data_IF_607768929493
#
_entry.id   IF_607768929493
#
_cell.length_a   1.000
_cell.length_b   1.000
_cell.length_c   1.000
_cell.angle_alpha   90.00
_cell.angle_beta   90.00
_cell.angle_gamma   90.00
#
_symmetry.space_group_name_H-M   'P 1'
#
loop_
_entity.id
_entity.type
_entity.pdbx_description
1 polymer ?
#
# COMPACT_ATOMS: atom_id res chain seq x y z
N UNK A 1 -54.04 50.95 18.66
CA UNK A 1 -52.75 50.92 18.17
C UNK A 1 -51.33 50.35 18.75
N UNK A 2 -50.87 49.29 18.02
CA UNK A 2 -49.81 48.26 18.42
C UNK A 2 -49.45 48.59 20.03
N UNK A 3 -48.83 47.33 20.28
CA UNK A 3 -48.11 46.63 21.08
C UNK A 3 -47.23 46.30 20.85
N UNK A 4 -45.81 46.93 21.67
CA UNK A 4 -44.75 46.54 21.84
C UNK A 4 -43.84 45.96 22.37
N UNK A 5 -43.90 44.88 21.36
CA UNK A 5 -43.25 43.44 21.62
C UNK A 5 -41.30 43.81 21.71
N UNK A 6 -40.86 43.73 22.58
CA UNK A 6 -39.58 44.03 22.70
C UNK A 6 -39.16 42.34 22.18
N UNK A 7 -38.68 42.00 21.26
CA UNK A 7 -37.97 41.26 20.64
C UNK A 7 -36.33 40.38 21.68
N UNK A 8 -36.29 39.50 22.24
CA UNK A 8 -35.00 39.37 23.07
C UNK A 8 -34.35 38.73 21.63
N UNK A 9 -33.03 39.07 21.93
CA UNK A 9 -32.44 38.84 20.46
C UNK A 9 -31.34 37.23 20.38
N UNK A 10 -31.78 36.57 19.62
CA UNK A 10 -31.66 35.19 19.55
C UNK A 10 -30.06 34.81 19.45
N UNK A 11 -29.17 34.63 20.66
CA UNK A 11 -28.36 34.41 20.57
C UNK A 11 -27.56 32.90 19.57
N UNK A 12 -27.76 33.23 18.55
CA UNK A 12 -26.97 32.28 17.33
C UNK A 12 -26.13 31.94 17.52
N UNK A 13 -26.35 30.15 18.19
CA UNK A 13 -24.70 29.49 19.02
C UNK A 13 -24.23 28.89 17.84
N UNK A 14 -22.91 29.68 17.78
CA UNK A 14 -21.98 28.91 16.60
C UNK A 14 -21.51 27.78 17.38
N UNK A 15 -21.91 26.89 16.33
CA UNK A 15 -21.44 25.63 16.60
C UNK A 15 -19.70 25.67 16.71
N UNK A 16 -19.20 24.99 17.59
CA UNK A 16 -17.71 25.01 18.11
C UNK A 16 -16.87 24.47 16.41
N UNK A 17 -15.89 25.47 16.01
CA UNK A 17 -15.11 25.15 14.86
C UNK A 17 -14.69 23.62 14.88
N UNK A 18 -14.44 22.94 14.72
CA UNK A 18 -13.71 21.66 14.85
C UNK A 18 -12.01 21.97 14.29
N UNK A 19 -11.54 21.68 15.22
CA UNK A 19 -10.13 22.16 15.23
C UNK A 19 -9.69 21.14 13.73
N UNK A 20 -8.84 22.56 13.01
CA UNK A 20 -8.41 21.78 11.82
C UNK A 20 -7.73 20.78 12.04
N UNK A 21 -7.87 19.82 10.63
CA UNK A 21 -7.45 18.65 10.69
C UNK A 21 -5.50 18.57 10.72
N UNK A 22 -4.91 18.82 11.61
CA UNK A 22 -3.68 18.70 11.72
C UNK A 22 -3.08 17.54 11.54
N UNK A 23 -2.08 17.74 10.15
CA UNK A 23 -1.21 16.95 9.38
C UNK A 23 -0.31 16.06 10.89
N UNK A 24 -0.10 14.85 10.73
CA UNK A 24 0.13 14.30 12.42
C UNK A 24 2.23 14.57 11.57
N UNK A 25 2.76 15.20 12.62
CA UNK A 25 4.36 15.29 13.22
C UNK A 25 5.36 14.16 12.41
N UNK A 26 4.63 12.54 12.42
CA UNK A 26 5.37 11.84 11.91
C UNK A 26 5.16 10.97 10.28
N UNK A 27 3.74 11.69 9.40
CA UNK A 27 3.41 11.77 8.61
C UNK A 27 4.60 11.88 7.27
N UNK A 28 4.82 10.66 6.77
CA UNK A 28 5.31 10.17 5.35
C UNK A 28 7.03 9.86 6.41
N UNK A 29 7.08 10.16 7.59
CA UNK A 29 8.31 9.37 7.53
C UNK A 29 9.00 7.83 7.90
N UNK A 30 8.05 6.92 7.95
CA UNK A 30 7.48 5.59 7.95
C UNK A 30 8.74 5.09 6.92
N UNK A 31 8.04 5.91 5.61
CA UNK A 31 7.90 5.52 4.57
C UNK A 31 9.79 6.16 3.67
N UNK A 32 9.97 7.03 4.12
CA UNK A 32 11.00 7.89 4.37
C UNK A 32 12.39 7.28 4.54
N UNK A 33 12.06 6.81 5.98
CA UNK A 33 13.48 5.85 6.47
C UNK A 33 13.38 4.03 5.87
N UNK A 34 12.00 3.78 5.10
CA UNK A 34 11.82 2.08 4.50
C UNK A 34 12.43 2.28 3.08
N UNK A 35 12.43 3.34 2.49
CA UNK A 35 13.43 3.82 0.83
C UNK A 35 14.45 3.30 0.75
N UNK A 36 15.39 4.00 1.94
CA UNK A 36 16.93 2.95 1.75
C UNK A 36 17.23 2.03 1.77
N UNK A 37 16.69 1.28 2.95
CA UNK A 37 16.11 0.06 3.56
C UNK A 37 15.57 -0.70 2.51
N UNK A 38 15.30 -0.66 1.72
CA UNK A 38 14.18 -1.55 0.70
C UNK A 38 14.87 -1.37 -0.32
N UNK A 39 15.97 -0.33 -1.23
CA UNK A 39 17.01 0.03 -2.33
C UNK A 39 18.24 -0.75 -1.85
N UNK A 40 18.73 -1.14 -0.36
CA UNK A 40 19.84 -2.19 -0.18
C UNK A 40 19.36 -3.17 0.17
N UNK A 41 18.23 -3.74 0.61
CA UNK A 41 17.61 -4.84 1.39
C UNK A 41 17.42 -5.69 -0.23
N UNK A 42 16.84 -5.12 -1.44
CA UNK A 42 16.08 -5.25 -2.77
C UNK A 42 17.57 -5.51 -3.44
N UNK A 43 18.69 -5.02 -3.72
CA UNK A 43 19.76 -5.02 -4.55
C UNK A 43 20.17 -6.64 -3.87
N UNK A 44 20.28 -6.61 -2.81
CA UNK A 44 21.18 -7.78 -2.03
C UNK A 44 19.82 -9.04 -2.25
N UNK A 45 18.64 -8.67 -2.63
CA UNK A 45 17.87 -9.69 -2.58
C UNK A 45 17.67 -10.06 -4.25
N UNK A 46 18.06 -9.14 -5.30
CA UNK A 46 18.24 -9.70 -6.54
C UNK A 46 19.63 -10.01 -6.63
N UNK A 47 20.72 -9.86 -6.05
CA UNK A 47 21.84 -9.64 -6.36
C UNK A 47 21.83 -12.01 -6.33
N UNK A 48 21.57 -11.85 -4.93
CA UNK A 48 21.69 -13.05 -4.61
C UNK A 48 20.66 -14.56 -4.67
N UNK A 49 19.77 -13.81 -5.82
CA UNK A 49 18.61 -14.77 -6.35
C UNK A 49 19.35 -15.93 -7.33
N UNK A 50 19.02 -17.22 -7.21
CA UNK A 50 20.10 -18.24 -7.46
C UNK A 50 19.55 -18.21 -9.56
N UNK A 51 18.62 -17.57 -10.07
CA UNK A 51 18.65 -17.85 -11.07
C UNK A 51 18.25 -16.75 -12.25
N UNK A 52 18.41 -16.50 -12.86
CA UNK A 52 18.32 -15.25 -13.84
C UNK A 52 16.63 -14.70 -14.35
N UNK A 53 15.79 -15.74 -14.32
CA UNK A 53 13.89 -15.79 -13.62
C UNK A 53 14.07 -14.89 -12.31
N UNK A 54 14.86 -15.45 -11.20
CA UNK A 54 14.44 -15.04 -10.12
C UNK A 54 14.88 -13.49 -9.95
N UNK A 55 16.02 -13.16 -10.52
CA UNK A 55 16.84 -11.84 -10.31
C UNK A 55 15.76 -10.83 -11.24
N UNK A 56 15.53 -11.19 -12.45
CA UNK A 56 13.81 -10.28 -13.04
C UNK A 56 13.17 -10.32 -12.10
N UNK A 57 12.11 -11.55 -11.60
CA UNK A 57 11.72 -11.10 -11.23
C UNK A 57 11.46 -10.45 -9.59
N UNK A 58 12.51 -10.87 -8.52
CA UNK A 58 12.79 -9.92 -7.70
C UNK A 58 13.42 -8.27 -8.37
N UNK A 59 13.70 -7.56 -8.92
CA UNK A 59 13.98 -6.71 -9.19
C UNK A 59 12.92 -6.19 -9.88
N UNK A 60 11.67 -7.20 -10.55
CA UNK A 60 10.62 -6.12 -10.31
C UNK A 60 9.93 -5.86 -8.95
N UNK A 61 9.81 -6.80 -8.26
CA UNK A 61 9.46 -6.57 -7.20
C UNK A 61 10.26 -5.51 -6.22
N UNK A 62 11.18 -5.25 -6.08
CA UNK A 62 11.96 -4.35 -5.87
C UNK A 62 12.12 -2.70 -6.28
N UNK A 63 11.77 -2.75 -7.45
CA UNK A 63 11.38 -1.58 -8.33
C UNK A 63 10.21 -0.66 -7.70
N UNK A 64 8.73 -1.67 -7.73
CA UNK A 64 8.17 -1.56 -7.52
C UNK A 64 7.58 -0.67 -5.95
N UNK A 65 8.49 -1.18 -5.28
CA UNK A 65 9.13 -1.12 -3.73
C UNK A 65 9.45 0.48 -3.66
N UNK A 66 10.78 0.59 -4.04
CA UNK A 66 11.52 1.74 -3.98
C UNK A 66 10.19 2.51 -4.78
N UNK A 67 9.71 2.59 -5.44
CA UNK A 67 8.55 3.03 -6.33
C UNK A 67 7.53 4.13 -5.41
N UNK A 68 6.62 2.87 -4.84
CA UNK A 68 5.92 3.02 -3.38
C UNK A 68 6.49 4.18 -2.13
N UNK A 69 7.82 3.39 -2.05
CA UNK A 69 8.20 4.02 -0.53
C UNK A 69 8.84 5.44 -0.52
N UNK A 70 9.68 5.29 -1.64
CA UNK A 70 10.19 7.13 -2.44
C UNK A 70 8.86 8.40 -3.09
N UNK A 71 8.19 7.19 -3.54
CA UNK A 71 7.08 8.42 -3.85
C UNK A 71 6.13 9.00 -2.54
N UNK A 72 6.27 8.33 -1.87
CA UNK A 72 4.90 8.33 -0.64
C UNK A 72 5.92 9.33 0.36
N UNK A 73 7.22 8.89 0.72
CA UNK A 73 7.66 9.64 1.54
C UNK A 73 8.28 10.90 0.74
N UNK A 74 8.47 10.90 -0.25
CA UNK A 74 7.89 12.84 -1.37
C UNK A 74 7.00 13.37 -1.00
N UNK A 75 5.95 12.60 -1.32
CA UNK A 75 4.70 13.46 -1.10
C UNK A 75 4.61 13.88 0.16
N UNK A 76 4.39 12.55 1.12
CA UNK A 76 4.08 13.32 2.63
C UNK A 76 5.11 13.92 3.47
N UNK A 77 6.62 14.35 2.79
CA UNK A 77 7.18 15.12 3.93
C UNK A 77 7.80 16.53 3.49
N UNK A 78 7.40 16.98 1.86
CA UNK A 78 7.28 17.69 1.20
C UNK A 78 6.31 18.89 1.10
N UNK A 79 6.75 20.11 1.01
CA UNK A 79 5.61 21.34 0.80
C UNK A 79 5.57 21.41 -0.18
N UNK A 80 4.61 20.81 -1.33
CA UNK A 80 4.18 21.63 -2.41
C UNK A 80 3.76 22.36 -2.80
N UNK A 81 3.45 22.87 -4.11
CA UNK A 81 2.25 23.59 -4.70
C UNK A 81 0.82 22.76 -5.33
N UNK A 82 -0.11 23.02 -5.35
CA UNK A 82 -1.44 22.73 -5.48
C UNK A 82 -1.22 21.69 -6.58
N UNK A 83 -0.56 22.11 -8.00
CA UNK A 83 -0.38 21.13 -9.36
C UNK A 83 0.79 20.02 -8.11
N UNK A 84 1.53 19.80 -7.83
CA UNK A 84 2.46 19.25 -7.61
C UNK A 84 2.19 17.92 -6.31
N UNK A 85 1.42 18.65 -5.45
CA UNK A 85 0.54 18.12 -4.49
C UNK A 85 -0.23 17.20 -5.15
N UNK A 86 -1.49 17.49 -6.14
CA UNK A 86 -2.25 16.88 -6.84
C UNK A 86 -1.48 15.91 -7.63
N UNK A 87 -0.42 15.61 -8.72
CA UNK A 87 0.62 14.94 -8.86
C UNK A 87 0.80 14.21 -8.40
N UNK A 88 1.60 14.46 -7.19
CA UNK A 88 2.64 13.14 -6.16
C UNK A 88 1.37 12.09 -5.54
N UNK A 89 0.07 12.81 -4.98
CA UNK A 89 -0.85 12.18 -4.67
C UNK A 89 -1.89 11.32 -5.46
N UNK A 90 -1.68 11.70 -6.58
CA UNK A 90 -1.68 10.66 -8.19
C UNK A 90 -1.11 9.14 -7.85
N UNK A 91 0.35 9.48 -8.05
CA UNK A 91 1.46 8.84 -7.88
C UNK A 91 1.44 7.79 -6.67
N UNK A 92 1.01 8.28 -5.24
CA UNK A 92 1.24 7.85 -4.11
C UNK A 92 0.06 6.54 -4.20
N UNK A 93 -1.09 6.93 -4.54
CA UNK A 93 -2.04 5.72 -4.78
C UNK A 93 -1.90 4.94 -5.68
N UNK A 94 -1.78 5.47 -6.77
CA UNK A 94 -1.35 4.25 -8.30
C UNK A 94 -0.39 3.35 -7.71
N UNK A 95 0.50 3.76 -7.05
CA UNK A 95 1.58 2.84 -6.45
C UNK A 95 1.59 2.00 -5.73
N UNK A 96 0.38 1.27 -5.27
CA UNK A 96 0.07 1.14 -4.25
C UNK A 96 -0.71 -0.47 -5.19
N UNK A 97 -1.41 0.01 -6.25
CA UNK A 97 -1.68 -1.46 -7.41
C UNK A 97 0.02 -1.73 -8.34
N UNK A 98 0.66 -1.14 -8.36
CA UNK A 98 1.67 -1.46 -8.84
C UNK A 98 2.74 -2.22 -7.65
N UNK A 99 2.64 -1.99 -6.54
CA UNK A 99 3.62 -2.70 -5.70
C UNK A 99 2.78 -4.18 -5.24
N UNK A 100 0.89 -4.13 -5.27
CA UNK A 100 0.50 -5.41 -5.46
C UNK A 100 1.01 -6.04 -6.40
N UNK A 101 1.14 -6.04 -8.09
CA UNK A 101 1.83 -6.83 -8.77
C UNK A 101 2.99 -6.69 -9.08
N UNK A 102 4.00 -6.07 -8.42
CA UNK A 102 5.36 -6.41 -8.24
C UNK A 102 5.44 -7.77 -6.87
N UNK A 103 4.76 -7.49 -6.18
CA UNK A 103 4.40 -8.89 -4.89
C UNK A 103 4.31 -9.89 -5.88
N UNK A 104 3.33 -9.91 -6.46
CA UNK A 104 2.95 -11.42 -7.22
C UNK A 104 4.19 -11.75 -8.04
N UNK A 105 4.80 -11.07 -8.93
CA UNK A 105 5.74 -11.45 -9.64
C UNK A 105 6.25 -12.40 -9.56
N UNK A 106 7.48 -12.63 -8.27
CA UNK A 106 8.30 -13.44 -7.98
C UNK A 106 7.16 -14.51 -7.28
N UNK A 107 6.27 -14.37 -7.00
CA UNK A 107 5.65 -15.36 -6.57
C UNK A 107 5.03 -16.39 -7.20
N UNK A 108 4.51 -15.51 -8.12
CA UNK A 108 4.00 -16.24 -9.50
C UNK A 108 5.29 -17.20 -10.28
N UNK A 109 6.29 -16.31 -10.48
CA UNK A 109 7.02 -16.76 -11.46
C UNK A 109 8.14 -18.00 -10.93
N UNK A 110 8.08 -17.61 -9.39
CA UNK A 110 9.13 -18.87 -8.91
C UNK A 110 8.28 -19.60 -7.48
N UNK A 111 7.05 -19.47 -7.56
CA UNK A 111 6.03 -20.90 -6.95
C UNK A 111 5.17 -21.95 -7.56
N UNK A 112 4.66 -20.97 -8.60
CA UNK A 112 3.72 -21.48 -9.89
C UNK A 112 4.45 -21.99 -10.69
N UNK A 113 3.88 -23.43 -11.48
CA UNK A 113 3.64 -23.38 -12.73
C UNK A 113 3.47 -22.72 -14.05
N UNK A 114 4.40 -22.71 -14.89
CA UNK A 114 4.57 -21.68 -16.28
C UNK A 114 3.27 -21.24 -16.74
N UNK A 115 2.29 -22.23 -17.05
CA UNK A 115 0.78 -21.67 -17.46
C UNK A 115 0.48 -20.90 -16.09
N UNK A 116 -0.23 -21.81 -15.23
CA UNK A 116 -0.28 -21.13 -14.01
C UNK A 116 -0.12 -20.17 -13.49
N UNK A 117 1.25 -19.50 -13.64
CA UNK A 117 2.21 -17.99 -13.58
C UNK A 117 1.77 -17.26 -14.02
N UNK A 118 1.86 -17.49 -15.37
CA UNK A 118 1.60 -16.79 -16.40
C UNK A 118 0.29 -16.23 -16.66
N UNK A 119 -0.85 -16.82 -16.05
CA UNK A 119 -2.30 -16.51 -16.15
C UNK A 119 -2.35 -15.43 -15.06
N UNK A 120 -1.76 -16.22 -14.01
CA UNK A 120 -1.91 -14.89 -12.42
C UNK A 120 -1.25 -14.11 -12.94
N UNK A 121 0.00 -13.65 -13.41
CA UNK A 121 0.31 -12.96 -13.53
C UNK A 121 -0.16 -11.74 -14.43
N UNK A 122 -0.40 -12.21 -15.50
CA UNK A 122 -1.34 -11.09 -16.69
C UNK A 122 -2.43 -10.51 -15.80
N UNK A 123 -3.19 -11.48 -15.14
CA UNK A 123 -4.55 -10.68 -14.17
C UNK A 123 -3.75 -9.99 -13.17
N UNK A 124 -3.00 -10.12 -12.50
CA UNK A 124 -2.72 -8.88 -11.65
C UNK A 124 -2.00 -7.68 -12.20
N UNK A 125 -0.97 -7.68 -13.72
CA UNK A 125 -0.59 -7.14 -13.76
C UNK A 125 -1.77 -5.80 -14.70
N UNK A 126 -2.51 -6.82 -15.20
CA UNK A 126 -4.12 -5.97 -16.37
C UNK A 126 -4.80 -5.13 -15.54
N UNK A 127 -5.34 -6.17 -14.08
CA UNK A 127 -5.74 -4.87 -12.84
C UNK A 127 -5.12 -3.93 -12.31
N UNK A 128 -3.83 -4.43 -12.34
CA UNK A 128 -2.73 -3.10 -11.46
C UNK A 128 -2.91 -1.65 -12.58
N UNK A 129 -2.78 -2.28 -14.17
CA UNK A 129 -2.80 -0.99 -14.95
C UNK A 129 -4.26 -0.49 -15.48
N UNK A 130 -5.47 -1.24 -14.96
CA UNK A 130 -6.82 -1.25 -14.55
C UNK A 130 -6.88 0.35 -13.69
N UNK A 131 -6.54 0.07 -12.69
CA UNK A 131 -6.23 0.34 -11.35
C UNK A 131 -5.57 1.91 -11.29
N UNK A 132 -4.69 1.58 -11.74
CA UNK A 132 -3.57 2.81 -12.20
C UNK A 132 -4.07 3.89 -13.06
N UNK A 133 -4.94 3.37 -14.46
CA UNK A 133 -5.85 4.29 -14.89
C UNK A 133 -7.12 4.91 -14.59
N UNK A 134 -8.06 4.37 -13.72
CA UNK A 134 -8.35 4.31 -12.95
C UNK A 134 -8.52 5.68 -11.86
N UNK A 135 -7.22 5.66 -11.14
CA UNK A 135 -6.40 6.66 -10.04
C UNK A 135 -6.11 7.62 -10.67
N UNK A 136 -5.33 7.73 -12.01
CA UNK A 136 -4.93 8.80 -12.56
C UNK A 136 -6.21 9.61 -13.54
N UNK A 137 -6.80 9.08 -13.73
CA UNK A 137 -8.28 10.10 -14.33
C UNK A 137 -9.15 10.23 -13.61
N UNK A 138 -9.54 9.73 -12.62
CA UNK A 138 -10.72 10.00 -11.27
C UNK A 138 -9.63 10.17 -10.16
N UNK A 139 -9.11 11.55 -10.14
CA UNK A 139 -8.61 12.26 -9.05
C UNK A 139 -9.19 12.09 -7.37
N UNK A 140 -10.64 12.20 -7.61
CA UNK A 140 -11.51 12.75 -6.89
C UNK A 140 -12.27 11.48 -6.03
N UNK A 141 -12.04 10.00 -6.22
CA UNK A 141 -12.78 9.08 -6.66
C UNK A 141 -12.65 8.93 -4.63
N UNK A 142 -13.74 8.33 -4.62
CA UNK A 142 -13.61 8.07 -2.90
C UNK A 142 -12.95 7.14 -2.09
N UNK A 143 -12.42 7.17 -1.03
CA UNK A 143 -11.53 5.93 -0.76
C UNK A 143 -12.75 4.86 -0.76
N UNK A 144 -13.37 4.59 -0.26
CA UNK A 144 -14.17 3.75 -0.02
C UNK A 144 -14.58 2.40 -1.13
N UNK A 145 -13.55 3.44 -2.72
CA UNK A 145 -14.07 2.69 -3.79
C UNK A 145 -12.90 1.79 -4.33
N UNK A 146 -11.86 2.56 -4.15
CA UNK A 146 -10.28 1.92 -4.77
C UNK A 146 -9.90 1.35 -3.34
N UNK A 147 -9.85 1.71 -1.91
CA UNK A 147 -9.43 1.26 -0.88
C UNK A 147 -9.75 -1.23 -1.54
N UNK A 148 -11.33 -1.36 -1.40
CA UNK A 148 -11.82 -2.51 -1.50
C UNK A 148 -10.66 -3.15 -3.27
N UNK A 149 -10.91 -2.00 -3.99
CA UNK A 149 -10.01 -2.61 -5.03
C UNK A 149 -8.42 -3.04 -4.65
N UNK A 150 -7.65 -2.82 -3.76
CA UNK A 150 -6.25 -2.74 -3.42
C UNK A 150 -6.90 -4.12 -2.85
N UNK A 151 -7.36 -4.75 -1.64
CA UNK A 151 -7.68 -5.91 -1.09
C UNK A 151 -8.22 -6.72 -2.43
N UNK A 152 -9.22 -7.10 -2.59
CA UNK A 152 -9.78 -7.69 -3.81
C UNK A 152 -8.79 -8.30 -4.29
N UNK A 153 -8.17 -7.45 -5.39
CA UNK A 153 -6.56 -7.76 -5.60
C UNK A 153 -5.48 -7.97 -4.96
N UNK A 154 -5.43 -7.93 -4.33
CA UNK A 154 -4.30 -8.59 -2.93
C UNK A 154 -4.63 -9.58 -2.72
N UNK A 155 -5.96 -10.47 -2.64
CA UNK A 155 -6.82 -11.78 -2.21
C UNK A 155 -6.37 -12.81 -3.58
N UNK A 156 -6.66 -12.42 -4.58
CA UNK A 156 -5.98 -13.23 -5.33
C UNK A 156 -5.14 -14.77 -5.49
N UNK A 157 -4.14 -14.19 -4.30
CA UNK A 157 -3.06 -15.25 -3.80
C UNK A 157 -3.95 -16.06 -3.21
N UNK A 158 -4.58 -16.15 -2.91
CA UNK A 158 -5.86 -17.26 -1.88
C UNK A 158 -5.91 -18.54 -2.96
N UNK A 159 -6.37 -18.31 -3.82
CA UNK A 159 -6.62 -19.57 -4.83
C UNK A 159 -5.36 -20.36 -5.60
N UNK A 160 -3.95 -19.58 -4.87
CA UNK A 160 -2.76 -20.32 -5.40
C UNK A 160 -1.97 -20.83 -4.01
N UNK A 161 -2.71 -20.89 -2.89
CA UNK A 161 -1.84 -21.24 -1.55
C UNK A 161 -1.61 -22.48 -1.46
N UNK A 162 -2.32 -23.87 -2.40
CA UNK A 162 -1.66 -25.09 -2.04
C UNK A 162 -0.37 -25.09 -2.85
N UNK A 163 -0.80 -24.13 -4.05
CA UNK A 163 0.67 -24.35 -5.10
C UNK A 163 1.67 -23.88 -4.28
N UNK A 164 1.80 -22.41 -3.63
CA UNK A 164 2.66 -21.84 -2.68
C UNK A 164 2.79 -22.67 -1.67
N UNK A 165 2.23 -23.54 -0.89
CA UNK A 165 2.60 -24.57 -0.09
C UNK A 165 3.15 -25.95 -0.56
N UNK A 166 3.67 -26.09 -1.81
CA UNK A 166 3.99 -27.36 -2.40
C UNK A 166 5.11 -26.53 -2.86
N UNK A 167 5.23 -25.95 -3.79
CA UNK A 167 6.64 -25.20 -3.94
C UNK A 167 7.70 -24.65 -3.07
N UNK A 168 6.58 -24.00 -2.31
CA UNK A 168 7.67 -22.59 -1.18
C UNK A 168 7.62 -23.35 0.11
N UNK A 169 7.18 -24.36 0.57
CA UNK A 169 6.98 -25.19 1.80
C UNK A 169 5.68 -23.91 3.23
N UNK A 170 5.61 -24.58 3.99
CA UNK A 170 5.60 -24.08 5.04
C UNK A 170 5.38 -22.69 5.70
N UNK A 171 6.74 -22.37 5.39
CA UNK A 171 7.17 -21.10 6.32
C UNK A 171 6.90 -19.85 4.99
N UNK A 172 6.80 -20.51 4.15
CA UNK A 172 6.27 -19.47 2.67
C UNK A 172 4.94 -18.83 2.53
N UNK A 173 4.28 -20.18 3.03
CA UNK A 173 2.56 -20.10 2.57
C UNK A 173 2.58 -19.33 3.82
N UNK A 174 3.00 -19.18 5.29
CA UNK A 174 2.66 -18.55 6.30
C UNK A 174 3.12 -17.20 6.03
N UNK A 175 4.24 -16.86 5.73
CA UNK A 175 4.70 -15.62 5.31
C UNK A 175 3.70 -15.09 4.51
N UNK A 176 3.37 -15.57 3.13
CA UNK A 176 2.37 -14.94 2.58
C UNK A 176 1.16 -14.82 3.03
N UNK A 177 0.59 -15.45 3.58
CA UNK A 177 -0.58 -15.50 4.40
C UNK A 177 -0.57 -14.24 5.55
N UNK A 178 0.35 -14.18 6.45
CA UNK A 178 0.41 -13.09 7.30
C UNK A 178 0.99 -11.70 6.70
N UNK A 179 1.71 -11.73 5.75
CA UNK A 179 1.40 -10.29 4.92
C UNK A 179 0.38 -9.76 4.62
N UNK A 180 -0.62 -11.15 3.74
CA UNK A 180 -1.87 -10.92 3.04
C UNK A 180 -2.67 -9.87 4.30
N UNK A 181 -2.67 -10.72 5.71
CA UNK A 181 -3.75 -10.10 6.75
C UNK A 181 -3.23 -8.60 7.21
N UNK A 182 -1.47 -8.39 6.84
CA UNK A 182 -1.14 -7.18 7.71
C UNK A 182 -1.54 -6.31 6.62
N UNK A 183 -1.50 -6.44 5.29
CA UNK A 183 -1.83 -5.53 4.16
C UNK A 183 -3.58 -5.28 4.32
N UNK A 184 -4.21 -6.67 4.89
CA UNK A 184 -5.70 -6.43 5.01
C UNK A 184 -6.32 -5.29 6.17
N UNK A 185 -5.67 -5.47 7.24
CA UNK A 185 -5.67 -5.09 8.79
C UNK A 185 -5.51 -3.28 8.27
N UNK A 186 -4.12 -3.19 7.43
CA UNK A 186 -3.84 -1.86 7.44
C UNK A 186 -4.94 -1.38 6.45
N UNK A 187 -5.55 -1.81 5.19
CA UNK A 187 -6.58 -0.74 4.16
C UNK A 187 -7.51 -0.77 4.79
N UNK A 188 -7.72 -2.02 6.28
CA UNK A 188 -9.29 -1.68 6.95
C UNK A 188 -9.22 0.01 7.93
N UNK A 189 -7.89 -0.35 8.64
CA UNK A 189 -8.00 1.15 9.31
C UNK A 189 -7.62 2.28 8.47
N UNK A 190 -7.07 2.05 7.59
CA UNK A 190 -7.17 3.13 6.09
C UNK A 190 -8.56 3.47 5.92
N UNK A 191 -9.43 2.81 5.82
CA UNK A 191 -10.96 3.02 5.29
C UNK A 191 -11.82 3.33 6.82
N UNK A 192 -12.01 3.00 7.38
CA UNK A 192 -12.36 3.57 9.18
C UNK A 192 -12.03 4.77 9.41
N UNK A 193 -10.23 5.02 9.05
CA UNK A 193 -9.78 6.38 10.02
C UNK A 193 -9.53 6.15 11.72
N UNK A 194 -9.28 4.74 12.10
CA UNK A 194 -9.31 4.61 13.33
C UNK A 194 -8.30 3.14 13.72
N UNK A 195 -7.90 3.28 14.42
CA UNK A 195 -7.59 4.08 15.46
C UNK A 195 -6.68 5.00 15.44
N UNK A 196 -6.57 6.09 16.31
CA UNK A 196 -6.08 7.22 15.95
C UNK A 196 -5.29 7.43 17.27
N UNK A 197 -4.51 7.29 17.99
CA UNK A 197 -3.81 7.15 18.63
C UNK A 197 -2.97 8.67 19.02
N UNK A 198 -2.43 8.91 17.97
CA UNK A 198 -1.86 10.26 18.36
C UNK A 198 -2.07 11.29 17.31
N UNK A 199 -3.11 12.33 17.24
CA UNK A 199 -3.86 12.85 16.01
C UNK A 199 -2.52 13.94 15.77
N UNK A 200 -1.66 13.93 16.68
CA UNK A 200 -0.48 15.31 16.65
C UNK A 200 0.67 14.81 15.85
N UNK A 201 1.12 13.57 16.29
CA UNK A 201 2.16 13.12 16.21
C UNK A 201 2.03 11.40 15.41
N UNK A 202 0.71 10.79 15.46
CA UNK A 202 1.10 9.16 15.11
C UNK A 202 -0.61 8.67 15.02
N UNK A 203 -1.27 9.46 13.86
CA UNK A 203 -2.72 9.48 13.64
C UNK A 203 -2.84 8.25 12.57
N UNK A 204 -4.16 7.71 12.58
CA UNK A 204 -4.65 6.35 11.94
C UNK A 204 -3.68 6.04 10.29
N UNK A 205 -3.46 7.23 9.69
CA UNK A 205 -2.52 6.90 8.18
C UNK A 205 -1.23 6.55 8.91
N UNK A 206 -0.30 6.50 9.88
CA UNK A 206 0.63 5.93 10.03
C UNK A 206 0.74 4.78 10.88
N UNK A 207 -0.55 4.51 11.40
CA UNK A 207 -0.96 3.51 11.64
C UNK A 207 -1.10 2.29 10.24
N UNK A 208 -1.27 3.11 9.71
CA UNK A 208 -1.52 2.17 7.97
C UNK A 208 -0.83 1.82 7.68
N UNK A 209 0.41 2.84 7.40
CA UNK A 209 2.34 2.96 7.11
C UNK A 209 2.90 1.69 7.92
N UNK A 210 2.50 1.67 8.77
CA UNK A 210 3.62 0.45 9.74
C UNK A 210 2.86 -0.90 9.53
N UNK A 211 1.58 -0.76 9.21
CA UNK A 211 1.02 -2.45 8.55
C UNK A 211 1.62 -2.58 7.22
N UNK A 212 1.19 -1.17 6.59
CA UNK A 212 2.35 -1.81 5.10
C UNK A 212 3.51 -2.16 5.43
N UNK A 213 4.46 -1.36 5.84
CA UNK A 213 5.56 -1.91 6.23
C UNK A 213 5.84 -3.00 6.83
N UNK A 214 5.28 -3.56 8.12
CA UNK A 214 5.06 -4.78 8.00
C UNK A 214 5.09 -6.35 7.58
N UNK A 215 3.94 -5.89 6.77
CA UNK A 215 3.33 -6.93 5.75
C UNK A 215 4.39 -6.79 4.32
N UNK A 216 5.01 -5.55 3.78
CA UNK A 216 6.05 -5.75 2.85
C UNK A 216 7.43 -6.59 3.78
N UNK A 217 7.50 -6.01 4.62
CA UNK A 217 8.82 -7.16 5.53
C UNK A 217 8.71 -8.36 5.34
N UNK A 218 7.42 -8.98 5.28
CA UNK A 218 6.89 -10.03 5.70
C UNK A 218 7.36 -10.84 4.17
N UNK A 219 6.47 -10.12 3.08
CA UNK A 219 6.61 -10.95 2.14
C UNK A 219 8.14 -10.60 1.34
N UNK A 220 8.87 -9.69 1.48
CA UNK A 220 10.29 -9.41 1.34
C UNK A 220 11.03 -10.81 1.63
N UNK A 221 10.61 -11.26 3.72
CA UNK A 221 11.57 -12.51 3.62
C UNK A 221 11.06 -14.14 3.16
N UNK A 222 9.46 -13.59 3.00
CA UNK A 222 9.13 -14.83 1.58
C UNK A 222 9.87 -15.06 0.66
N UNK A 223 9.55 -14.09 0.21
CA UNK A 223 10.42 -13.94 -1.20
C UNK A 223 11.79 -14.23 -1.41
N UNK A 224 12.74 -13.78 -0.36
CA UNK A 224 14.35 -14.10 -0.34
C UNK A 224 14.08 -15.66 0.08
N UNK A 225 13.23 -16.21 0.68
CA UNK A 225 13.44 -17.79 0.80
C UNK A 225 13.05 -18.72 0.04
N UNK A 226 12.10 -18.06 -1.42
CA UNK A 226 12.15 -18.72 -2.52
C UNK A 226 13.42 -18.28 -3.16
N UNK A 227 13.82 -16.94 -3.54
CA UNK A 227 14.33 -16.75 -4.27
C UNK A 227 15.91 -17.09 -4.15
N UNK A 228 16.32 -17.68 -2.87
CA UNK A 228 17.65 -18.49 -2.70
C UNK A 228 18.03 -19.76 -2.92
N UNK A 229 16.48 -20.14 -3.29
CA UNK A 229 17.17 -21.92 -2.82
C UNK A 229 15.86 -22.42 -3.99
N UNK A 230 15.25 -21.84 -4.91
CA UNK A 230 14.66 -22.29 -6.43
C UNK A 230 15.60 -21.96 -7.49
N UNK A 231 16.46 -22.53 -8.35
CA UNK A 231 17.46 -22.43 -9.50
C UNK A 231 16.12 -22.99 -10.41
#
# INVERSE_FOLDING_TARGET
MRTMDAAVPEVTGTKPSQPPLVKPRLRGWLHAGMFPAVLIAGLVLTALADSTRGRVACGIYVLTACLLFGVSALYHRGNWGPRATAVLRRLDHANIFLIIAGTYTPLTLLLLPDSTGRILLWAVWAAALAGIAFRVFWVGAPRWLYTPCYIAMGWAAVFFLPDFLRTGGIAVLVLVIVGGLLYSAGGVIYGMKRPNPSPRWFGFHEVFHSFTLAAFVVHYVGISLVAYQHA
#
